data_IF_645299805902
#
_entry.id   IF_645299805902
#
_cell.length_a   1.000
_cell.length_b   1.000
_cell.length_c   1.000
_cell.angle_alpha   90.00
_cell.angle_beta   90.00
_cell.angle_gamma   90.00
#
_symmetry.space_group_name_H-M   'P 1'
#
loop_
_entity.id
_entity.type
_entity.pdbx_description
1 polymer ?
#
# COMPACT_ATOMS: atom_id res chain seq x y z
N UNK A 1 -18.79 -19.45 -7.33
CA UNK A 1 -20.32 -18.38 -7.05
C UNK A 1 -20.17 -17.57 -5.62
N UNK A 2 -19.55 -16.59 -5.65
CA UNK A 2 -19.18 -15.39 -4.37
C UNK A 2 -20.03 -14.12 -4.51
N UNK A 3 -21.48 -14.33 -5.12
CA UNK A 3 -22.08 -13.32 -5.27
C UNK A 3 -22.69 -12.61 -3.96
N UNK A 4 -22.18 -13.28 -2.98
CA UNK A 4 -22.88 -12.42 -1.54
C UNK A 4 -21.27 -12.34 -0.46
N UNK A 5 -19.97 -11.84 -0.95
CA UNK A 5 -19.43 -11.73 0.20
C UNK A 5 -19.76 -10.06 1.38
N UNK A 6 -19.69 -10.66 2.30
CA UNK A 6 -19.79 -9.95 3.68
C UNK A 6 -19.10 -8.57 2.91
N UNK A 7 -19.52 -7.97 3.77
CA UNK A 7 -19.23 -6.19 3.82
C UNK A 7 -17.58 -6.46 5.17
N UNK A 8 -16.61 -6.94 4.20
CA UNK A 8 -15.51 -7.28 5.25
C UNK A 8 -14.54 -5.80 4.95
N UNK A 9 -14.80 -5.38 6.13
CA UNK A 9 -14.27 -3.44 6.99
C UNK A 9 -12.77 -4.08 6.78
N UNK A 10 -12.23 -5.44 7.64
CA UNK A 10 -11.38 -5.45 8.56
C UNK A 10 -10.95 -6.80 8.05
N UNK A 11 -9.43 -6.85 7.37
CA UNK A 11 -8.69 -7.78 6.79
C UNK A 11 -6.83 -8.32 7.29
N UNK A 12 -6.78 -9.55 7.93
CA UNK A 12 -5.91 -9.52 9.04
C UNK A 12 -5.31 -10.83 8.01
N UNK A 13 -4.25 -10.79 7.39
CA UNK A 13 -3.33 -11.85 7.30
C UNK A 13 -2.11 -11.61 7.63
N UNK A 14 -1.92 -13.65 8.66
CA UNK A 14 -0.56 -13.98 9.44
C UNK A 14 -0.07 -15.10 8.49
N UNK A 15 0.82 -14.44 7.56
CA UNK A 15 2.01 -15.37 6.60
C UNK A 15 2.99 -16.00 7.07
N UNK A 16 3.08 -16.45 8.34
CA UNK A 16 4.62 -17.15 7.84
C UNK A 16 4.85 -18.40 7.89
N UNK A 17 3.86 -18.78 6.28
CA UNK A 17 4.15 -19.82 5.36
C UNK A 17 4.69 -19.33 4.17
N UNK A 18 4.87 -19.69 3.18
CA UNK A 18 4.76 -19.88 1.37
C UNK A 18 3.60 -19.64 1.03
N UNK A 19 2.91 -18.50 1.20
CA UNK A 19 1.59 -17.69 0.45
C UNK A 19 2.09 -16.60 -0.33
N UNK A 20 2.25 -17.67 -1.56
CA UNK A 20 2.10 -16.54 -2.54
C UNK A 20 1.64 -15.14 -2.29
N UNK A 21 2.25 -13.97 -2.99
CA UNK A 21 1.87 -12.56 -3.01
C UNK A 21 0.63 -12.53 -4.14
N UNK A 22 0.94 -12.65 -5.13
CA UNK A 22 0.02 -13.02 -6.12
C UNK A 22 -2.00 -13.52 -5.57
N UNK A 23 -1.91 -14.55 -4.93
CA UNK A 23 -2.88 -15.17 -4.39
C UNK A 23 -3.62 -13.68 -3.52
N UNK A 24 -2.59 -13.48 -2.59
CA UNK A 24 -3.24 -12.60 -1.88
C UNK A 24 -3.36 -11.00 -2.57
N UNK A 25 -2.37 -10.84 -2.89
CA UNK A 25 -3.07 -9.87 -4.27
C UNK A 25 -4.32 -9.86 -4.67
N UNK A 26 -4.50 -11.27 -5.61
CA UNK A 26 -5.95 -11.29 -5.79
C UNK A 26 -6.97 -11.55 -5.29
N UNK A 27 -6.89 -12.21 -4.09
CA UNK A 27 -7.71 -11.89 -3.18
C UNK A 27 -8.61 -10.35 -2.32
N UNK A 28 -7.63 -9.85 -1.90
CA UNK A 28 -7.62 -8.16 -1.43
C UNK A 28 -8.40 -7.58 -2.88
N UNK A 29 -7.99 -7.59 -3.69
CA UNK A 29 -9.16 -7.22 -5.17
C UNK A 29 -10.49 -7.62 -5.25
N UNK A 30 -11.01 -9.16 -4.83
CA UNK A 30 -12.51 -9.32 -4.69
C UNK A 30 -12.66 -8.69 -3.57
N UNK A 31 -12.19 -7.72 -2.60
CA UNK A 31 -12.44 -7.06 -1.33
C UNK A 31 -12.42 -5.86 -1.39
N UNK A 32 -12.94 -4.72 -1.95
CA UNK A 32 -13.56 -3.32 -2.44
C UNK A 32 -13.72 -2.13 -1.41
N UNK A 33 -14.67 -2.83 -0.63
CA UNK A 33 -15.25 -2.54 0.80
C UNK A 33 -14.24 -2.52 2.24
N UNK A 34 -12.41 -2.56 2.02
CA UNK A 34 -11.57 -3.23 3.05
C UNK A 34 -11.24 -1.61 2.92
N UNK A 35 -11.64 -1.32 4.65
CA UNK A 35 -10.99 0.13 5.12
C UNK A 35 -9.43 -0.04 5.80
N UNK A 36 -9.38 -1.43 6.13
CA UNK A 36 -8.29 -2.03 7.38
C UNK A 36 -7.58 -2.84 6.88
N UNK A 37 -6.37 -3.09 6.66
CA UNK A 37 -5.60 -3.65 6.31
C UNK A 37 -4.36 -4.48 7.67
N UNK A 38 -4.38 -5.33 7.52
CA UNK A 38 -2.89 -5.86 8.88
C UNK A 38 -2.66 -6.95 8.05
N UNK A 39 -1.16 -6.89 7.64
CA UNK A 39 -0.47 -8.00 6.79
C UNK A 39 0.96 -7.83 7.94
N UNK A 40 1.38 -9.02 8.49
CA UNK A 40 2.45 -9.71 9.16
C UNK A 40 2.76 -10.99 8.42
N UNK A 41 4.03 -10.97 7.69
CA UNK A 41 4.47 -11.88 7.05
C UNK A 41 6.16 -11.69 6.90
N UNK A 42 6.70 -12.45 6.20
CA UNK A 42 8.05 -13.04 6.41
C UNK A 42 8.57 -11.33 5.09
N UNK A 43 9.93 -10.77 4.93
CA UNK A 43 10.46 -10.00 3.70
C UNK A 43 10.41 -9.86 2.80
N UNK A 44 10.34 -12.01 2.40
CA UNK A 44 10.06 -12.50 0.97
C UNK A 44 8.79 -12.08 0.64
N UNK A 45 7.87 -12.09 1.12
CA UNK A 45 6.23 -11.46 0.71
C UNK A 45 5.73 -10.20 0.06
N UNK A 46 6.50 -9.13 1.45
CA UNK A 46 6.77 -8.11 1.00
C UNK A 46 7.78 -7.38 0.16
N UNK A 47 7.64 -7.91 -1.25
CA UNK A 47 8.31 -7.80 -2.62
C UNK A 47 8.03 -6.58 -3.26
N UNK A 48 9.25 -5.96 -3.78
CA UNK A 48 8.66 -4.61 -4.88
C UNK A 48 7.36 -4.33 -5.36
N UNK A 49 6.70 -5.70 -5.78
CA UNK A 49 5.60 -6.06 -6.44
C UNK A 49 4.07 -4.95 -5.26
N UNK A 50 4.56 -6.04 -4.72
CA UNK A 50 3.72 -5.71 -3.53
C UNK A 50 3.50 -3.90 -3.34
N UNK A 51 4.19 -3.58 -3.26
CA UNK A 51 3.98 -1.81 -2.86
C UNK A 51 3.97 -1.40 -4.38
N UNK A 52 4.22 -1.57 -5.38
CA UNK A 52 3.93 -1.07 -6.42
C UNK A 52 1.84 -1.20 -6.68
N UNK A 53 1.87 -2.51 -6.43
CA UNK A 53 0.46 -2.79 -6.62
C UNK A 53 -0.92 -2.26 -5.59
N UNK A 54 -0.15 -1.91 -4.52
CA UNK A 54 -0.98 -1.10 -3.48
C UNK A 54 -0.58 0.31 -3.22
N UNK A 55 0.03 0.83 -4.42
CA UNK A 55 0.49 2.39 -5.03
C UNK A 55 -0.75 2.61 -5.66
N UNK A 56 -1.38 3.68 -5.51
CA UNK A 56 -2.77 4.44 -6.39
C UNK A 56 -2.01 5.12 -7.51
N UNK A 57 -2.34 4.60 -8.44
CA UNK A 57 -1.71 5.52 -9.91
C UNK A 57 -3.06 6.37 -10.58
N UNK A 58 -2.61 7.38 -11.14
CA UNK A 58 -3.61 8.32 -11.59
C UNK A 58 -4.39 7.42 -13.03
N UNK A 59 -5.56 7.31 -13.48
CA UNK A 59 -5.57 6.92 -14.68
C UNK A 59 -5.40 7.92 -15.58
N UNK A 60 -4.33 7.30 -16.58
CA UNK A 60 -3.59 7.65 -17.71
C UNK A 60 -4.76 8.63 -18.44
N UNK A 61 -4.86 9.89 -18.92
CA UNK A 61 -5.91 10.29 -19.75
C UNK A 61 -5.74 9.89 -21.16
N UNK A 62 -4.71 9.63 -21.74
CA UNK A 62 -4.25 9.08 -23.00
C UNK A 62 -4.94 7.95 -23.28
N UNK A 63 -5.55 6.96 -22.70
CA UNK A 63 -6.51 5.91 -23.00
C UNK A 63 -8.12 6.00 -23.02
N UNK A 64 -8.33 7.21 -23.48
CA UNK A 64 -10.41 7.23 -23.26
C UNK A 64 -10.50 6.53 -24.65
N UNK A 65 -10.17 5.38 -24.90
CA UNK A 65 -10.48 4.84 -26.09
C UNK A 65 -10.51 3.02 -25.97
N UNK A 66 -11.20 2.91 -24.91
CA UNK A 66 -12.16 1.43 -25.44
C UNK A 66 -12.34 0.88 -24.08
N UNK A 67 -13.98 0.60 -24.28
CA UNK A 67 -15.07 0.03 -23.10
C UNK A 67 -14.47 -1.32 -22.08
N UNK A 68 -13.22 -0.59 -21.84
CA UNK A 68 -13.22 -1.58 -20.26
C UNK A 68 -13.00 -0.54 -18.83
N UNK A 69 -13.85 -0.57 -18.53
CA UNK A 69 -14.12 0.15 -17.41
C UNK A 69 -13.38 -1.25 -16.12
N UNK A 70 -12.31 -0.51 -15.76
CA UNK A 70 -11.28 -1.01 -14.18
C UNK A 70 -10.21 -0.68 -13.89
N UNK A 71 -8.99 -0.48 -15.15
CA UNK A 71 -8.03 -1.05 -14.68
C UNK A 71 -6.95 0.32 -14.30
N UNK A 72 -7.77 1.69 -13.84
CA UNK A 72 -6.37 2.32 -12.83
C UNK A 72 -6.64 3.06 -11.66
N UNK A 73 -7.79 1.89 -10.85
CA UNK A 73 -8.16 2.31 -9.20
C UNK A 73 -6.81 1.32 -8.70
N UNK A 74 -5.87 1.96 -7.86
CA UNK A 74 -5.01 0.77 -7.19
C UNK A 74 -6.05 0.41 -6.43
N UNK A 75 -5.00 -1.24 -5.81
CA UNK A 75 -5.89 -2.12 -5.15
C UNK A 75 -6.07 -1.69 -3.73
N UNK A 76 -7.62 -2.04 -3.37
CA UNK A 76 -8.03 -1.18 -2.26
C UNK A 76 -8.63 -0.06 -2.21
N UNK A 77 -9.43 0.64 -2.87
CA UNK A 77 -9.98 1.82 -3.11
C UNK A 77 -10.61 2.91 -1.37
N UNK A 78 -10.33 2.19 -0.52
CA UNK A 78 -11.33 2.26 0.37
C UNK A 78 -10.54 2.43 1.91
N UNK A 79 -9.08 1.80 1.54
CA UNK A 79 -8.40 1.74 2.65
C UNK A 79 -7.95 2.95 3.58
N UNK A 80 -8.00 3.00 4.87
CA UNK A 80 -8.12 3.89 5.52
C UNK A 80 -6.65 3.53 6.76
N UNK A 81 -6.88 2.10 6.86
CA UNK A 81 -5.65 2.23 7.56
C UNK A 81 -4.80 0.76 7.10
N UNK A 82 -3.51 1.04 6.93
CA UNK A 82 -2.45 -0.03 6.87
C UNK A 82 -1.34 -0.37 7.55
N UNK A 83 -1.04 -1.79 8.17
CA UNK A 83 -0.63 -1.75 9.36
C UNK A 83 0.31 -3.26 8.48
N UNK A 84 1.75 -3.53 8.66
CA UNK A 84 2.52 -3.92 7.79
C UNK A 84 3.58 -4.88 9.00
N UNK A 85 3.81 -5.73 9.41
CA UNK A 85 4.78 -6.58 9.88
C UNK A 85 5.44 -7.54 9.23
N UNK A 86 6.62 -7.00 8.86
CA UNK A 86 8.12 -7.62 8.06
C UNK A 86 8.60 -8.52 9.41
N UNK A 87 8.92 -9.57 8.91
CA UNK A 87 9.62 -10.62 9.75
C UNK A 87 11.09 -10.90 8.96
N UNK A 88 12.13 -10.33 8.95
CA UNK A 88 13.28 -10.98 8.39
C UNK A 88 13.69 -12.67 8.98
N UNK A 89 13.10 -13.33 8.75
CA UNK A 89 13.20 -14.90 8.60
C UNK A 89 14.66 -15.38 8.36
N UNK A 90 15.65 -15.72 9.32
CA UNK A 90 17.08 -16.19 9.02
C UNK A 90 17.17 -17.53 8.56
N UNK A 91 16.12 -18.02 7.80
CA UNK A 91 15.66 -19.54 7.64
C UNK A 91 16.56 -19.70 5.88
N UNK A 92 17.99 -20.16 5.71
CA UNK A 92 18.43 -20.69 5.32
C UNK A 92 19.11 -19.67 3.47
N UNK A 93 20.44 -19.90 3.03
CA UNK A 93 21.32 -20.27 1.87
C UNK A 93 21.09 -19.65 0.84
N UNK A 94 19.85 -18.51 1.02
CA UNK A 94 19.65 -18.00 -0.66
C UNK A 94 20.05 -16.02 -0.45
N UNK A 95 21.58 -15.76 -0.41
CA UNK A 95 21.75 -14.28 -0.59
C UNK A 95 21.40 -13.30 -1.63
N UNK A 96 20.32 -13.85 -2.00
CA UNK A 96 19.52 -12.68 -2.81
C UNK A 96 18.27 -12.36 -2.30
N UNK A 97 18.25 -12.69 -0.66
CA UNK A 97 16.35 -12.06 -0.09
C UNK A 97 16.81 -11.01 0.15
N UNK A 98 16.11 -10.10 -0.97
CA UNK A 98 16.33 -8.58 -0.68
C UNK A 98 15.04 -8.01 0.05
N UNK A 99 15.34 -7.73 0.71
CA UNK A 99 14.60 -6.42 1.54
C UNK A 99 13.87 -5.62 0.93
N UNK A 100 12.59 -5.29 0.66
CA UNK A 100 12.06 -4.26 -0.08
C UNK A 100 12.64 -3.39 -0.28
N UNK A 101 12.26 -2.48 -1.02
CA UNK A 101 13.15 -1.12 -1.48
C UNK A 101 11.93 -0.26 -0.12
N UNK A 102 12.94 0.80 0.15
CA UNK A 102 12.21 1.99 1.35
C UNK A 102 11.29 2.37 0.94
N UNK A 103 12.00 3.13 -0.51
CA UNK A 103 11.53 4.24 -1.20
C UNK A 103 9.88 3.79 -1.97
N UNK A 104 9.72 2.48 -2.56
CA UNK A 104 8.75 2.21 -2.93
C UNK A 104 7.12 2.18 -1.67
N UNK A 105 7.56 1.73 -0.53
CA UNK A 105 7.12 1.59 0.78
C UNK A 105 6.71 3.22 0.93
N UNK A 106 7.42 4.23 0.99
CA UNK A 106 6.83 5.77 0.99
C UNK A 106 6.34 6.06 -0.27
N UNK A 107 6.55 5.97 -1.16
CA UNK A 107 5.88 5.86 -2.39
C UNK A 107 4.30 5.75 -2.49
N UNK A 108 4.12 4.51 -1.84
CA UNK A 108 2.86 4.12 -1.87
C UNK A 108 1.75 4.78 -0.98
N UNK A 109 2.56 4.74 0.37
CA UNK A 109 1.92 6.24 1.54
C UNK A 109 1.66 7.24 0.94
N UNK A 110 2.44 8.01 -0.09
CA UNK A 110 2.13 9.41 -0.30
C UNK A 110 1.29 9.46 -1.51
N UNK A 111 1.19 8.50 -2.42
CA UNK A 111 0.15 8.50 -3.56
C UNK A 111 -1.65 8.15 -2.85
N UNK A 112 -1.51 7.48 -1.47
CA UNK A 112 -3.27 6.90 -0.94
C UNK A 112 -3.35 8.18 0.03
N UNK A 113 -2.08 9.17 0.46
CA UNK A 113 -2.18 10.67 0.81
C UNK A 113 -2.63 11.50 -0.12
N UNK A 114 -2.23 11.71 -1.17
CA UNK A 114 -2.04 12.60 -1.95
C UNK A 114 -3.65 12.19 -3.43
N UNK A 115 -4.38 11.19 -2.79
CA UNK A 115 -5.34 10.89 -3.99
C UNK A 115 -6.38 11.50 -4.06
N UNK A 116 -7.07 12.75 -3.36
CA UNK A 116 -7.72 14.10 -3.53
C UNK A 116 -6.96 15.13 -4.05
N UNK A 117 -5.56 15.25 -4.39
CA UNK A 117 -4.90 16.12 -5.29
C UNK A 117 -4.67 15.40 -6.65
N UNK A 118 -4.71 14.03 -6.50
CA UNK A 118 -4.71 13.34 -7.82
C UNK A 118 -5.91 13.23 -8.58
N UNK A 119 -7.19 13.18 -7.57
CA UNK A 119 -8.79 13.62 -8.02
C UNK A 119 -8.83 14.54 -8.76
N UNK A 120 -8.49 15.47 -8.11
CA UNK A 120 -8.72 17.26 -8.62
C UNK A 120 -8.04 16.99 -9.76
N UNK A 121 -6.15 17.24 -10.08
CA UNK A 121 -5.55 16.92 -11.32
C UNK A 121 -6.30 16.50 -12.37
N UNK A 122 -6.77 15.41 -11.97
CA UNK A 122 -7.75 14.70 -13.42
C UNK A 122 -8.79 14.85 -14.00
N UNK A 123 -9.35 15.98 -12.98
CA UNK A 123 -10.91 16.52 -13.70
C UNK A 123 -10.57 18.11 -14.14
N UNK A 124 -8.86 18.34 -14.10
CA UNK A 124 -8.75 19.69 -14.82
C UNK A 124 -8.48 19.87 -16.41
N UNK A 125 -9.07 19.05 -16.85
CA UNK A 125 -8.88 18.86 -18.48
C UNK A 125 -10.70 19.15 -18.72
N UNK A 126 -10.52 20.70 -18.79
CA UNK A 126 -12.25 21.29 -19.51
C UNK A 126 -12.21 20.94 -20.94
N UNK A 127 -12.84 20.51 -21.77
CA UNK A 127 -13.85 20.09 -22.76
C UNK A 127 -14.67 20.55 -22.77
N UNK A 128 -14.86 22.19 -23.69
CA UNK A 128 -15.88 23.09 -23.01
C UNK A 128 -17.03 22.72 -24.11
N UNK A 129 -17.32 21.53 -24.69
CA UNK A 129 -18.51 20.84 -25.49
C UNK A 129 -19.42 19.85 -25.16
N UNK A 130 -19.48 19.29 -23.75
CA UNK A 130 -20.58 18.28 -23.68
C UNK A 130 -21.55 18.84 -22.12
N UNK A 131 -22.66 18.93 -22.53
CA UNK A 131 -23.68 19.66 -21.94
C UNK A 131 -23.76 18.13 -20.48
N UNK A 132 -24.23 19.21 -19.70
CA UNK A 132 -24.79 18.68 -18.38
C UNK A 132 -25.24 17.31 -18.07
N UNK A 133 -24.37 16.13 -18.28
CA UNK A 133 -24.00 15.14 -17.38
C UNK A 133 -24.12 15.20 -15.70
N UNK A 134 -25.14 14.48 -14.97
CA UNK A 134 -24.97 14.12 -13.53
C UNK A 134 -23.99 13.22 -13.47
N UNK A 135 -22.53 13.82 -12.68
CA UNK A 135 -21.56 13.28 -12.23
C UNK A 135 -22.10 11.60 -11.64
N UNK A 136 -22.06 10.82 -12.81
CA UNK A 136 -22.52 9.29 -11.81
C UNK A 136 -21.12 8.88 -11.07
N UNK A 137 -21.50 9.16 -10.06
CA UNK A 137 -20.59 8.56 -9.04
C UNK A 137 -19.21 8.30 -8.94
N UNK A 138 -18.26 9.30 -9.24
CA UNK A 138 -17.38 9.01 -8.95
C UNK A 138 -16.71 8.60 -7.50
N UNK A 139 -16.90 7.15 -7.36
CA UNK A 139 -16.20 6.34 -6.41
C UNK A 139 -15.22 6.71 -5.07
N UNK A 140 -15.63 7.67 -4.41
CA UNK A 140 -15.05 8.49 -3.86
C UNK A 140 -13.56 7.78 -3.11
N UNK A 141 -12.35 7.52 -3.76
CA UNK A 141 -11.63 7.15 -2.95
C UNK A 141 -10.89 7.63 -1.66
N UNK A 142 -11.04 6.67 -0.14
CA UNK A 142 -10.50 7.10 0.68
C UNK A 142 -8.85 7.64 0.74
N UNK A 143 -8.76 8.70 1.46
CA UNK A 143 -7.57 9.12 2.16
C UNK A 143 -6.78 7.51 3.03
N UNK A 144 -5.25 7.27 2.93
CA UNK A 144 -4.66 6.86 4.05
C UNK A 144 -4.56 7.50 5.12
N UNK A 145 -4.90 6.81 6.37
CA UNK A 145 -5.17 8.05 7.65
C UNK A 145 -4.63 7.56 8.99
N UNK A 146 -4.26 6.39 8.48
CA UNK A 146 -2.93 5.64 9.59
C UNK A 146 -2.21 4.44 8.77
N UNK A 147 -0.92 4.62 9.33
CA UNK A 147 0.19 3.78 8.66
C UNK A 147 1.14 3.25 9.75
N UNK A 148 1.26 1.55 9.97
CA UNK A 148 2.03 1.24 10.83
C UNK A 148 2.58 0.55 10.33
N UNK A 149 3.98 0.34 10.65
CA UNK A 149 5.33 -0.11 9.69
C UNK A 149 5.74 -1.06 11.07
N UNK A 150 5.86 -2.11 11.27
CA UNK A 150 6.90 -3.21 12.12
C UNK A 150 7.67 -4.00 11.17
N UNK A 151 9.42 -4.24 12.02
CA UNK A 151 10.32 -4.71 11.57
C UNK A 151 10.73 -5.58 12.85
N UNK A 152 10.04 -6.13 13.91
CA UNK A 152 10.94 -6.77 14.88
C UNK A 152 12.38 -7.57 14.29
N UNK A 153 12.81 -7.49 15.40
CA UNK A 153 14.21 -8.33 15.48
C UNK A 153 13.79 -9.64 16.64
N UNK A 154 14.34 -10.88 16.24
CA UNK A 154 13.91 -11.68 16.95
C UNK A 154 14.74 -12.02 18.24
N UNK A 155 14.73 -12.05 19.83
CA UNK A 155 15.45 -12.07 20.40
C UNK A 155 16.47 -12.75 20.54
N UNK A 156 17.43 -12.03 20.34
CA UNK A 156 19.12 -12.83 20.64
C UNK A 156 19.60 -12.87 18.90
N UNK A 157 19.14 -12.21 17.98
CA UNK A 157 19.71 -11.99 16.96
C UNK A 157 20.02 -10.40 16.43
N UNK A 158 21.15 -10.67 16.15
CA UNK A 158 22.02 -9.30 16.03
C UNK A 158 21.36 -8.59 14.15
N UNK A 159 20.34 -7.98 13.88
CA UNK A 159 20.50 -7.19 12.39
C UNK A 159 21.79 -7.70 11.68
N UNK A 160 21.78 -8.30 10.12
CA UNK A 160 22.81 -7.79 9.56
C UNK A 160 23.26 -6.31 9.00
N UNK A 161 24.48 -5.95 8.34
CA UNK A 161 24.08 -4.60 7.86
C UNK A 161 23.44 -4.21 6.93
N UNK A 162 22.76 -5.33 6.30
CA UNK A 162 22.32 -4.87 5.19
C UNK A 162 20.82 -4.59 5.73
N UNK A 163 19.92 -5.60 6.66
CA UNK A 163 19.04 -5.27 7.28
C UNK A 163 19.12 -4.04 8.36
N UNK A 164 20.30 -3.30 8.93
CA UNK A 164 20.42 -2.46 10.04
C UNK A 164 20.33 -0.93 9.17
N UNK A 165 21.29 -1.22 7.21
CA UNK A 165 20.97 -0.26 6.69
C UNK A 165 19.60 0.25 6.15
N UNK A 166 18.76 -0.84 5.87
CA UNK A 166 17.28 -0.86 5.75
C UNK A 166 16.29 -0.01 6.70
N UNK A 167 16.55 -0.38 7.55
CA UNK A 167 15.80 -0.25 8.81
C UNK A 167 16.25 1.51 8.72
N UNK A 168 17.44 2.02 8.65
CA UNK A 168 18.01 3.39 9.00
C UNK A 168 17.39 4.62 7.86
N UNK A 169 17.49 3.77 6.56
CA UNK A 169 17.09 4.23 5.24
C UNK A 169 15.35 4.28 5.60
N UNK A 170 14.67 3.48 6.28
CA UNK A 170 13.23 3.78 6.28
C UNK A 170 13.07 4.57 6.86
N UNK A 171 13.36 4.32 7.85
CA UNK A 171 13.03 5.68 9.55
C UNK A 171 13.77 6.89 9.10
N UNK A 172 14.76 7.21 7.80
CA UNK A 172 14.72 8.62 7.40
C UNK A 172 13.95 8.85 6.51
N UNK A 173 13.38 8.12 5.57
CA UNK A 173 12.97 8.73 4.20
C UNK A 173 11.15 8.44 4.73
N UNK A 174 10.55 7.92 6.18
CA UNK A 174 9.42 7.58 6.74
C UNK A 174 9.26 9.13 7.72
N UNK A 175 10.44 10.04 8.42
CA UNK A 175 10.37 11.20 8.66
C UNK A 175 10.64 11.82 7.85
N UNK A 176 11.35 11.78 7.10
CA UNK A 176 11.42 13.03 6.01
C UNK A 176 10.15 13.30 4.69
N UNK A 177 9.99 12.49 4.55
CA UNK A 177 8.64 12.34 3.63
C UNK A 177 7.29 12.77 4.37
N UNK A 178 7.28 11.56 5.11
CA UNK A 178 5.90 11.74 5.58
C UNK A 178 5.63 12.82 6.60
N UNK A 179 6.22 13.52 7.41
CA UNK A 179 5.90 14.82 7.94
C UNK A 179 4.82 15.48 7.45
N UNK A 180 5.33 16.03 6.45
CA UNK A 180 4.14 17.02 5.89
C UNK A 180 2.21 16.21 6.04
N UNK A 181 2.14 14.67 6.09
CA UNK A 181 1.16 14.06 5.69
C UNK A 181 0.93 13.99 7.55
N UNK A 182 1.65 13.81 8.23
CA UNK A 182 0.97 13.73 9.40
C UNK A 182 0.57 15.19 9.89
N UNK A 183 0.93 16.07 9.60
CA UNK A 183 0.75 17.59 9.96
C UNK A 183 -0.39 17.82 9.59
N UNK A 184 -1.34 16.83 8.27
CA UNK A 184 -2.32 16.48 7.28
C UNK A 184 -3.10 15.51 8.29
N UNK A 185 -2.86 14.95 9.62
CA UNK A 185 -3.54 14.23 9.95
C UNK A 185 -3.24 12.68 9.65
N UNK A 186 -2.18 12.19 9.03
CA UNK A 186 -1.57 10.50 9.04
C UNK A 186 -1.11 10.30 10.41
N UNK A 187 -1.65 9.14 10.96
CA UNK A 187 -0.90 8.90 12.13
C UNK A 187 -0.05 7.73 11.72
N UNK A 188 1.38 8.28 12.23
CA UNK A 188 2.12 6.64 11.24
C UNK A 188 3.05 6.20 13.00
N UNK A 189 2.96 5.10 13.25
CA UNK A 189 3.59 3.87 14.13
C UNK A 189 4.68 3.02 13.82
N UNK A 190 6.11 3.59 14.18
CA UNK A 190 7.31 2.66 13.38
C UNK A 190 7.97 1.66 14.94
N UNK A 191 7.94 0.34 14.63
CA UNK A 191 8.43 -0.46 15.64
C UNK A 191 9.77 -0.81 14.44
N UNK A 192 10.71 -0.81 14.43
CA UNK A 192 11.84 -1.27 13.75
C UNK A 192 13.16 -1.70 14.44
N UNK A 193 12.69 -1.99 15.84
CA UNK A 193 13.51 -2.43 16.84
C UNK A 193 14.37 -1.41 17.50
N UNK A 194 15.46 -1.85 18.44
CA UNK A 194 15.87 -0.72 19.09
C UNK A 194 17.51 -0.70 18.09
N UNK A 195 17.75 0.43 17.95
CA UNK A 195 19.29 0.74 17.21
C UNK A 195 20.26 1.60 18.45
#
# INVERSE_FOLDING_TARGET
>A
MLQHSPHIESFKLNSMMVIQVEDVLDLLAHIPSLTHLTIEADSVFFDNKFFLDMTSTLPSPAHSGSDEDTNTRGLLPHLKSLDLTIWFLTCSEEPDRKAPNPRLIVNMVESRRNIRQLQHDASVVPDPTISERPATTAETLDELCHFGIAAPVEDGNLLNVQEQGWHESLSRLLRDQLRVHIDRGLSCTLNLGPF
#
